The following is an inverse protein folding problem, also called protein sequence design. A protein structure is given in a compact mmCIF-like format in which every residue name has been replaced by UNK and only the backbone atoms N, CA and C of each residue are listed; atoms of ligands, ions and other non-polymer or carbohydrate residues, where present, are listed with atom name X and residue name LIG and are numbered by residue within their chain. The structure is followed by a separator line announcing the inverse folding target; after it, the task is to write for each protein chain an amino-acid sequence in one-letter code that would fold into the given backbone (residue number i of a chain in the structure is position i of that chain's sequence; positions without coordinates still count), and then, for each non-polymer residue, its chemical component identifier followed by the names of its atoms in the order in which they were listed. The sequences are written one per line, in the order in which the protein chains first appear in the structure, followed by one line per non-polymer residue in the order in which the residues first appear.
data_IF_439424659769
#
_entry.id   IF_439424659769
#
_cell.length_a   1.000
_cell.length_b   1.000
_cell.length_c   1.000
_cell.angle_alpha   90.00
_cell.angle_beta   90.00
_cell.angle_gamma   90.00
#
_symmetry.space_group_name_H-M   'P 1'
#
loop_
_entity.id
_entity.type
_entity.pdbx_description
1 polymer ?
#
# COMPACT_ATOMS: atom_id res chain seq x y z
N UNK A 1 9.64 14.62 -6.70
CA UNK A 1 10.30 15.24 -6.26
C UNK A 1 11.64 15.22 -5.85
N UNK A 2 12.09 13.99 -5.20
CA UNK A 2 13.05 13.80 -5.19
C UNK A 2 14.33 13.53 -6.11
N UNK A 3 13.51 13.04 -7.23
CA UNK A 3 14.61 12.44 -8.16
C UNK A 3 14.35 13.79 -9.53
N UNK A 4 13.86 14.86 -8.97
CA UNK A 4 13.61 15.95 -9.99
C UNK A 4 15.14 16.56 -10.30
N UNK A 5 16.01 15.76 -10.64
CA UNK A 5 17.25 16.36 -11.12
C UNK A 5 17.89 17.81 -12.06
N UNK A 6 16.48 18.03 -12.41
CA UNK A 6 16.69 19.57 -13.28
C UNK A 6 16.73 20.81 -12.51
N UNK A 7 16.25 21.03 -11.32
CA UNK A 7 16.33 22.40 -10.74
C UNK A 7 17.70 22.22 -9.58
N UNK A 8 18.09 20.91 -8.98
CA UNK A 8 18.82 20.78 -7.68
C UNK A 8 20.41 19.85 -8.09
N UNK A 9 21.90 20.68 -8.27
CA UNK A 9 22.65 20.70 -8.45
C UNK A 9 23.69 19.25 -7.95
N UNK A 10 22.52 18.92 -6.72
CA UNK A 10 23.09 17.84 -5.67
C UNK A 10 22.08 17.05 -5.25
N UNK A 11 21.03 16.68 -6.51
CA UNK A 11 19.94 15.87 -6.36
C UNK A 11 20.37 14.47 -6.31
N UNK A 12 19.85 13.64 -5.33
CA UNK A 12 20.30 11.78 -5.54
C UNK A 12 20.06 11.52 -6.66
N UNK A 13 20.92 10.56 -7.18
CA UNK A 13 20.87 9.83 -7.77
C UNK A 13 19.84 8.59 -7.58
N UNK A 14 18.91 7.93 -8.96
CA UNK A 14 18.26 6.87 -8.31
C UNK A 14 18.70 5.89 -7.66
N UNK A 15 20.22 5.63 -8.25
CA UNK A 15 20.57 4.35 -7.37
C UNK A 15 20.94 5.14 -6.10
N UNK A 16 21.31 6.09 -5.57
CA UNK A 16 21.33 6.43 -3.99
C UNK A 16 20.09 6.51 -3.37
N UNK A 17 18.93 6.21 -4.06
CA UNK A 17 17.51 6.05 -3.46
C UNK A 17 17.41 5.02 -2.97
N UNK A 18 16.81 4.20 -1.55
CA UNK A 18 16.05 3.50 -1.39
C UNK A 18 14.53 3.38 -0.69
N UNK A 19 13.62 3.12 -1.06
CA UNK A 19 12.17 3.28 -0.40
C UNK A 19 11.14 1.99 0.36
N UNK A 20 11.33 2.55 1.16
CA UNK A 20 10.12 1.22 2.71
C UNK A 20 8.70 1.94 2.40
N UNK A 21 7.98 1.01 1.70
CA UNK A 21 6.36 1.61 1.69
C UNK A 21 5.96 1.11 2.67
N UNK A 22 5.07 1.90 3.31
CA UNK A 22 4.34 0.97 4.54
C UNK A 22 2.63 1.16 3.92
N UNK A 23 2.22 0.08 3.87
CA UNK A 23 0.47 0.18 3.49
C UNK A 23 -0.53 -0.05 4.62
N UNK A 24 -1.10 0.62 5.29
CA UNK A 24 -2.78 0.69 6.17
C UNK A 24 -3.12 -0.75 6.28
N UNK A 25 -3.23 -1.68 4.64
CA UNK A 25 -3.60 -3.07 4.81
C UNK A 25 -4.20 -2.78 4.02
N UNK A 26 -4.93 -4.28 3.52
CA UNK A 26 -5.49 -4.65 1.92
C UNK A 26 -6.63 -5.50 2.63
N UNK A 27 -7.90 -5.15 2.19
CA UNK A 27 -8.88 -6.32 1.89
C UNK A 27 -9.60 -6.69 0.76
N UNK A 28 -9.05 -7.83 0.57
CA UNK A 28 -9.50 -8.70 -0.57
C UNK A 28 -11.17 -8.49 -0.88
N UNK A 29 -11.34 -7.67 -1.33
CA UNK A 29 -12.69 -7.50 -1.45
C UNK A 29 -13.62 -8.53 -2.49
N UNK A 30 -14.23 -9.36 -2.66
CA UNK A 30 -14.95 -9.66 -3.61
C UNK A 30 -16.31 -8.96 -4.05
N UNK A 31 -16.50 -8.60 -4.90
CA UNK A 31 -17.78 -8.02 -5.02
C UNK A 31 -18.61 -8.88 -5.77
N UNK A 32 -19.49 -9.42 -4.97
CA UNK A 32 -20.55 -10.61 -5.11
C UNK A 32 -21.69 -10.17 -6.30
N UNK A 33 -21.86 -10.84 -7.10
CA UNK A 33 -22.45 -10.16 -8.49
C UNK A 33 -24.24 -10.48 -8.20
N UNK A 34 -24.36 -10.97 -7.09
CA UNK A 34 -26.03 -12.19 -6.82
C UNK A 34 -26.82 -10.80 -7.25
N UNK A 35 -26.78 -9.73 -7.43
CA UNK A 35 -28.11 -8.77 -7.65
C UNK A 35 -27.57 -7.52 -8.20
N UNK A 36 -27.60 -7.68 -9.73
CA UNK A 36 -26.94 -6.66 -10.42
C UNK A 36 -27.79 -5.28 -11.09
N UNK A 37 -28.84 -5.28 -10.03
CA UNK A 37 -29.47 -4.30 -9.42
C UNK A 37 -29.03 -2.85 -8.66
N UNK A 38 -28.11 -2.28 -9.16
CA UNK A 38 -27.02 -1.39 -8.71
C UNK A 38 -27.51 -0.25 -8.98
N UNK A 39 -27.79 0.71 -8.17
CA UNK A 39 -28.03 2.28 -8.16
C UNK A 39 -26.68 3.02 -8.34
N UNK A 40 -26.66 4.17 -8.92
CA UNK A 40 -25.35 5.16 -8.76
C UNK A 40 -24.65 5.21 -7.27
N UNK A 41 -25.70 5.20 -6.27
CA UNK A 41 -25.46 5.43 -4.77
C UNK A 41 -24.27 3.93 -4.06
N UNK A 42 -24.80 2.88 -4.98
CA UNK A 42 -24.10 1.50 -4.45
C UNK A 42 -22.91 1.56 -5.21
N UNK A 43 -22.62 2.19 -6.70
CA UNK A 43 -21.33 1.86 -6.73
C UNK A 43 -20.46 2.83 -6.68
N UNK A 44 -20.35 4.23 -6.26
CA UNK A 44 -19.83 5.18 -5.48
C UNK A 44 -18.57 4.57 -5.01
N UNK A 45 -19.03 3.77 -3.50
CA UNK A 45 -18.01 3.12 -2.58
C UNK A 45 -17.04 1.89 -3.50
N UNK A 46 -17.93 1.01 -4.20
CA UNK A 46 -17.07 -0.01 -4.83
C UNK A 46 -16.08 0.64 -5.75
N UNK A 47 -16.60 1.44 -6.63
CA UNK A 47 -15.71 2.49 -7.43
C UNK A 47 -14.25 3.01 -6.88
N UNK A 48 -14.92 3.91 -6.17
CA UNK A 48 -13.66 4.79 -5.04
C UNK A 48 -12.35 3.54 -4.63
N UNK A 49 -12.83 2.62 -4.02
CA UNK A 49 -12.09 1.74 -3.59
C UNK A 49 -11.21 0.85 -4.96
N UNK A 50 -12.00 0.78 -5.79
CA UNK A 50 -10.85 0.08 -6.99
C UNK A 50 -10.23 1.18 -7.77
N UNK A 51 -10.45 2.43 -8.06
CA UNK A 51 -9.80 2.83 -8.36
C UNK A 51 -8.29 3.72 -6.93
N UNK A 52 -8.16 3.54 -6.28
CA UNK A 52 -7.67 3.96 -4.73
C UNK A 52 -6.34 2.73 -5.00
N UNK A 53 -6.83 1.38 -4.87
CA UNK A 53 -6.60 0.07 -4.88
C UNK A 53 -5.39 0.19 -6.74
N UNK A 54 -5.94 0.78 -7.39
CA UNK A 54 -5.70 0.54 -8.72
C UNK A 54 -4.26 1.30 -9.17
N UNK A 55 -4.56 2.65 -8.06
CA UNK A 55 -3.12 3.66 -8.34
C UNK A 55 -2.38 3.44 -7.43
N UNK A 56 -2.53 2.21 -6.28
CA UNK A 56 -1.31 2.25 -5.68
C UNK A 56 -0.92 1.09 -6.62
N UNK A 57 -1.81 0.19 -7.34
CA UNK A 57 -0.86 -1.13 -7.59
C UNK A 57 0.10 -0.59 -8.85
N UNK A 58 -0.59 0.51 -9.40
CA UNK A 58 0.37 0.91 -10.53
C UNK A 58 1.73 1.65 -9.94
N UNK A 59 1.36 2.58 -8.77
CA UNK A 59 2.58 3.25 -7.99
C UNK A 59 3.70 1.93 -7.35
N UNK A 60 3.21 0.84 -7.12
CA UNK A 60 4.02 0.04 -6.59
C UNK A 60 4.74 -0.59 -7.58
N UNK A 61 4.07 -1.02 -8.99
CA UNK A 61 4.41 -1.90 -9.76
C UNK A 61 5.65 -0.77 -10.58
N UNK A 62 5.39 0.62 -10.41
CA UNK A 62 6.47 0.90 -11.03
C UNK A 62 8.05 1.67 -10.04
N UNK A 63 7.41 1.85 -8.80
CA UNK A 63 8.39 1.72 -7.99
C UNK A 63 9.94 0.68 -7.92
N UNK A 64 9.02 -0.77 -7.80
CA UNK A 64 9.62 -2.11 -8.56
C UNK A 64 10.54 -1.85 -9.35
N UNK A 65 9.80 -1.71 -10.54
CA UNK A 65 10.54 -1.47 -11.72
C UNK A 65 11.63 -0.39 -11.92
N UNK A 66 11.54 0.86 -10.87
CA UNK A 66 12.65 1.78 -11.17
C UNK A 66 14.02 1.49 -9.95
N UNK A 67 13.42 1.17 -8.88
CA UNK A 67 14.48 0.91 -8.01
C UNK A 67 14.86 -0.97 -7.13
N UNK A 68 14.04 -1.63 -7.94
CA UNK A 68 14.01 -3.23 -7.97
C UNK A 68 14.40 -3.23 -6.24
N UNK A 69 15.12 -3.70 -5.78
CA UNK A 69 16.17 -4.46 -4.50
C UNK A 69 15.72 -3.05 -3.66
N UNK A 70 15.97 -2.45 -4.13
CA UNK A 70 16.10 -0.63 -3.35
C UNK A 70 14.50 -0.27 -2.76
N UNK A 71 13.55 -1.68 -3.45
CA UNK A 71 12.26 -1.13 -2.98
C UNK A 71 11.79 -2.08 -2.20
N UNK A 72 11.33 -1.68 -0.73
CA UNK A 72 10.57 -2.73 0.24
C UNK A 72 8.97 -2.02 0.56
N UNK A 73 7.96 -2.87 0.51
CA UNK A 73 6.37 -3.02 0.89
C UNK A 73 6.03 -3.44 1.90
N UNK A 74 5.41 -3.48 2.78
CA UNK A 74 5.15 -3.84 3.75
C UNK A 74 3.56 -3.58 4.09
N UNK A 75 2.93 -4.08 3.49
CA UNK A 75 1.24 -4.42 3.75
C UNK A 75 0.56 -5.21 4.09
N UNK A 76 -0.01 -5.62 5.55
CA UNK A 76 -0.76 -6.49 6.10
C UNK A 76 -1.70 -6.77 5.22
N UNK A 77 -2.34 -7.66 4.52
CA UNK A 77 -3.23 -8.39 4.38
C UNK A 77 -4.79 -9.24 5.18
N UNK A 78 -5.39 -8.35 5.17
CA UNK A 78 -6.80 -9.06 6.10
C UNK A 78 -7.37 -10.12 5.44
N UNK A 79 -8.02 -10.57 6.61
CA UNK A 79 -9.02 -12.05 6.38
C UNK A 79 -9.77 -11.54 5.09
N UNK A 80 -10.40 -12.99 4.63
CA UNK A 80 -11.38 -12.69 3.97
C UNK A 80 -12.76 -12.19 4.11
N UNK A 81 -13.61 -10.58 3.70
CA UNK A 81 -14.79 -10.47 4.93
C UNK A 81 -14.48 -9.54 5.50
N UNK A 82 -13.12 -9.19 5.74
CA UNK A 82 -12.83 -8.14 7.02
C UNK A 82 -13.25 -6.55 6.17
N UNK A 83 -14.22 -5.91 6.44
CA UNK A 83 -14.35 -4.39 5.83
C UNK A 83 -14.37 -3.25 6.91
N UNK A 84 -13.20 -2.45 6.74
CA UNK A 84 -12.84 -1.69 7.85
C UNK A 84 -12.66 -0.40 7.00
N UNK A 85 -13.78 0.48 7.08
CA UNK A 85 -14.04 1.61 6.49
C UNK A 85 -12.34 2.40 7.01
N UNK A 86 -12.17 3.87 6.35
CA UNK A 86 -11.60 4.09 6.46
C UNK A 86 -11.69 5.47 8.26
N UNK A 87 -13.18 5.89 8.21
CA UNK A 87 -13.19 6.14 9.26
C UNK A 87 -13.86 4.97 10.85
N UNK A 88 -13.48 3.87 10.67
CA UNK A 88 -14.02 3.14 11.53
C UNK A 88 -13.06 3.35 12.90
N UNK A 89 -13.19 4.11 13.58
CA UNK A 89 -12.72 3.98 14.93
C UNK A 89 -12.81 2.96 15.88
N UNK A 90 -13.68 2.33 15.93
CA UNK A 90 -14.09 1.12 16.58
C UNK A 90 -13.35 -0.03 16.19
N UNK A 91 -12.82 0.02 15.25
CA UNK A 91 -11.93 -0.98 14.45
C UNK A 91 -10.47 -0.90 15.00
N UNK A 92 -10.34 0.42 15.69
CA UNK A 92 -8.46 0.46 16.08
C UNK A 92 -7.44 -0.42 16.97
N UNK A 93 -8.63 -0.77 17.61
CA UNK A 93 -7.98 -1.79 18.66
C UNK A 93 -7.77 -3.03 17.90
N UNK A 94 -8.30 -3.44 16.73
CA UNK A 94 -8.05 -4.93 15.93
C UNK A 94 -6.94 -4.24 15.25
N UNK A 95 -6.90 -3.23 14.53
CA UNK A 95 -5.97 -2.66 13.70
C UNK A 95 -4.10 -2.83 14.32
N UNK A 96 -4.60 -2.52 15.65
CA UNK A 96 -3.59 -2.53 16.42
C UNK A 96 -2.93 -4.19 16.94
N UNK A 97 -3.82 -4.86 17.09
CA UNK A 97 -3.61 -6.23 17.18
C UNK A 97 -2.89 -6.74 15.84
N UNK A 98 -3.62 -6.40 14.47
CA UNK A 98 -2.63 -7.41 13.37
C UNK A 98 -1.74 -6.23 13.38
N UNK A 99 -1.23 -4.93 13.33
CA UNK A 99 -0.01 -4.42 13.55
C UNK A 99 1.03 -5.21 14.02
N UNK A 100 0.34 -5.81 15.69
CA UNK A 100 1.46 -6.45 16.32
C UNK A 100 1.67 -7.51 16.23
N UNK A 101 1.03 -8.48 15.28
CA UNK A 101 1.13 -9.93 15.04
C UNK A 101 2.07 -9.65 13.56
N UNK A 102 2.51 -8.66 13.19
CA UNK A 102 3.53 -8.85 12.00
C UNK A 102 4.85 -8.74 12.01
N UNK A 103 5.13 -10.03 11.11
CA UNK A 103 6.51 -10.50 11.12
C UNK A 103 7.61 -9.07 10.91
N UNK A 104 8.59 -8.45 11.26
CA UNK A 104 9.07 -7.45 10.88
C UNK A 104 10.61 -7.96 10.17
N UNK A 105 10.75 -9.18 10.81
CA UNK A 105 12.28 -9.70 10.34
C UNK A 105 12.95 -9.61 8.72
N UNK A 106 12.16 -9.62 8.10
CA UNK A 106 12.62 -9.57 6.72
C UNK A 106 12.66 -7.94 6.45
N UNK A 107 11.50 -7.17 6.65
CA UNK A 107 11.83 -5.55 6.32
C UNK A 107 13.35 -5.13 7.68
N UNK A 108 13.26 -5.76 8.42
CA UNK A 108 14.98 -5.27 9.41
C UNK A 108 16.00 -5.67 8.62
N UNK A 109 16.09 -7.41 7.92
CA UNK A 109 16.99 -7.44 7.39
C UNK A 109 17.34 -6.39 6.13
N UNK A 110 16.01 -6.49 5.14
CA UNK A 110 16.26 -5.40 4.24
C UNK A 110 16.89 -3.68 4.33
N UNK A 111 16.02 -3.30 5.61
CA UNK A 111 16.54 -1.97 5.90
C UNK A 111 18.38 -2.04 6.27
N UNK A 112 18.56 -3.47 6.77
CA UNK A 112 20.36 -3.21 7.33
C UNK A 112 20.99 -3.23 6.22
N UNK A 113 20.40 -4.20 4.75
CA UNK A 113 21.47 -4.00 3.50
C UNK A 113 21.09 -3.06 2.61
N UNK A 114 19.96 -1.89 3.05
CA UNK A 114 19.88 -0.91 1.77
C UNK A 114 19.71 0.48 2.53
N UNK A 115 19.84 0.55 3.59
CA UNK A 115 20.02 1.50 4.53
C UNK A 115 21.45 2.01 5.33
N UNK A 116 22.31 1.65 4.61
CA UNK A 116 24.03 2.08 4.97
C UNK A 116 23.92 3.12 4.90
#
# INVERSE_FOLDING_TARGET
HAIDTRKNTGAPRIDDIALCSLGVGQSLRYISGERLDWGYAQWARPLVNILINGVMGVADYQCRQFLRDRYWRMSPVFPAGTDIALDDVARTGYLVEVAQQIDLSETLLWIDRCWR
#
